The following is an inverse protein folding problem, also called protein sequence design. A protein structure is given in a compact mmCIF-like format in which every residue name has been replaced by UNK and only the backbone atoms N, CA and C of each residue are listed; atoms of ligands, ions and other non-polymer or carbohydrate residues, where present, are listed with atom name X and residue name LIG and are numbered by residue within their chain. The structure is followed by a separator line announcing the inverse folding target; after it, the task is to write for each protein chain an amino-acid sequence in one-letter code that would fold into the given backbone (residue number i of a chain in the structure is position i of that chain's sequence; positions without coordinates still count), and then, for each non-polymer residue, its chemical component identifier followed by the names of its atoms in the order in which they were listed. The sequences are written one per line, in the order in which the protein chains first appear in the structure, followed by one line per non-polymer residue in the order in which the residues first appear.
data_IF_276754017642
#
_entry.id   IF_276754017642
#
_cell.length_a   1.000
_cell.length_b   1.000
_cell.length_c   1.000
_cell.angle_alpha   90.00
_cell.angle_beta   90.00
_cell.angle_gamma   90.00
#
_symmetry.space_group_name_H-M   'P 1'
#
loop_
_entity.id
_entity.type
_entity.pdbx_description
1 polymer ?
#
# COMPACT_ATOMS: atom_id res chain seq x y z
N UNK A 1 -21.50 -9.82 -13.52
CA UNK A 1 -22.01 -8.25 -13.14
C UNK A 1 -21.23 -8.15 -12.40
N UNK A 2 -20.55 -7.09 -12.02
CA UNK A 2 -19.91 -6.12 -10.85
C UNK A 2 -21.25 -5.29 -10.60
N UNK A 3 -20.89 -5.21 -8.93
CA UNK A 3 -21.99 -4.63 -8.54
C UNK A 3 -21.25 -2.92 -8.00
N UNK A 4 -21.99 -2.06 -8.54
CA UNK A 4 -21.31 -0.32 -8.84
C UNK A 4 -20.88 -0.32 -7.66
N UNK A 5 -20.34 -0.63 -6.61
CA UNK A 5 -20.19 0.60 -5.52
C UNK A 5 -19.01 -0.87 -4.71
N UNK A 6 -17.88 -0.82 -5.78
CA UNK A 6 -16.82 -2.18 -5.18
C UNK A 6 -15.75 -0.99 -5.11
N UNK A 7 -15.34 -0.61 -4.14
CA UNK A 7 -14.18 0.45 -4.03
C UNK A 7 -12.85 0.23 -5.13
N UNK A 8 -12.03 1.21 -4.75
CA UNK A 8 -11.95 2.19 -6.49
C UNK A 8 -10.48 2.25 -6.56
N UNK A 9 -9.27 1.73 -5.86
CA UNK A 9 -8.34 1.95 -5.45
C UNK A 9 -7.26 2.01 -6.68
N UNK A 10 -7.34 1.01 -7.50
CA UNK A 10 -6.37 0.90 -8.96
C UNK A 10 -6.81 -0.13 -9.87
N UNK A 11 -6.41 0.38 -11.03
CA UNK A 11 -6.51 -0.43 -12.54
C UNK A 11 -5.53 -0.25 -12.94
N UNK A 12 -5.00 -1.52 -13.84
CA UNK A 12 -3.86 -1.60 -14.45
C UNK A 12 -4.17 -2.14 -15.99
N UNK A 13 -3.85 -1.49 -17.22
CA UNK A 13 -4.17 -2.02 -18.02
C UNK A 13 -2.97 -2.43 -19.03
N UNK A 14 -3.02 -3.59 -19.27
CA UNK A 14 -2.07 -3.86 -20.22
C UNK A 14 -1.74 -3.99 -21.92
N UNK A 15 -0.59 -4.24 -22.66
CA UNK A 15 -0.75 -3.75 -24.21
C UNK A 15 -1.83 -4.67 -24.55
N UNK A 16 -1.87 -5.97 -24.04
CA UNK A 16 -2.50 -7.14 -25.24
C UNK A 16 -4.33 -6.51 -24.60
N UNK A 17 -4.51 -5.71 -23.84
CA UNK A 17 -5.72 -5.08 -23.72
C UNK A 17 -6.28 -6.24 -22.66
N UNK A 18 -5.60 -6.93 -21.80
CA UNK A 18 -5.89 -7.41 -20.55
C UNK A 18 -5.89 -6.51 -19.74
N UNK A 19 -5.73 -6.52 -18.23
CA UNK A 19 -6.11 -5.42 -17.44
C UNK A 19 -6.47 -6.27 -15.80
N UNK A 20 -5.78 -5.41 -14.57
CA UNK A 20 -5.88 -6.32 -13.25
C UNK A 20 -7.06 -4.92 -12.80
N UNK A 21 -7.24 -5.75 -12.54
CA UNK A 21 -8.66 -4.81 -11.21
C UNK A 21 -8.61 -5.18 -9.42
N UNK A 22 -8.88 -4.07 -8.97
CA UNK A 22 -9.05 -4.34 -7.43
C UNK A 22 -10.51 -4.54 -7.11
N UNK A 23 -11.23 -5.16 -6.59
CA UNK A 23 -12.69 -5.22 -6.18
C UNK A 23 -12.75 -5.43 -4.71
N UNK A 24 -13.78 -5.56 -3.91
CA UNK A 24 -13.70 -5.59 -2.51
C UNK A 24 -15.52 -6.26 -2.47
N UNK A 25 -14.92 -7.76 -2.01
CA UNK A 25 -15.86 -8.61 -1.92
C UNK A 25 -16.63 -8.36 -0.25
N UNK A 26 -17.66 -8.64 0.22
CA UNK A 26 -18.60 -8.70 1.13
C UNK A 26 -18.22 -10.31 1.87
N UNK A 27 -17.61 -10.73 2.37
CA UNK A 27 -17.51 -11.91 3.38
C UNK A 27 -18.22 -12.19 4.59
N UNK A 28 -19.50 -12.68 4.91
CA UNK A 28 -19.84 -12.86 6.06
C UNK A 28 -19.20 -14.25 6.84
N UNK A 29 -18.66 -13.96 7.88
CA UNK A 29 -18.00 -15.49 8.58
C UNK A 29 -18.28 -14.66 10.33
N UNK A 30 -18.34 -16.01 10.85
CA UNK A 30 -17.92 -15.98 12.57
C UNK A 30 -16.71 -15.99 12.89
N UNK A 31 -16.42 -15.37 13.50
CA UNK A 31 -14.91 -15.21 14.33
C UNK A 31 -15.04 -14.93 15.84
N UNK A 32 -16.06 -15.85 16.17
CA UNK A 32 -16.27 -16.07 17.90
C UNK A 32 -14.56 -16.55 18.15
N UNK A 33 -14.52 -17.56 17.28
CA UNK A 33 -13.06 -18.82 17.89
C UNK A 33 -11.76 -17.33 17.58
N UNK A 34 -11.75 -16.48 17.73
CA UNK A 34 -10.82 -15.57 17.31
C UNK A 34 -11.24 -14.59 17.95
N UNK A 35 -12.25 -14.20 18.89
CA UNK A 35 -12.74 -12.96 19.76
C UNK A 35 -13.20 -11.94 19.06
N UNK A 36 -13.47 -12.38 17.39
CA UNK A 36 -14.76 -11.42 16.87
C UNK A 36 -15.90 -11.94 17.26
N UNK A 37 -17.03 -11.20 16.10
CA UNK A 37 -18.06 -11.30 16.11
C UNK A 37 -18.69 -12.69 15.19
N UNK A 38 -19.73 -13.66 15.56
CA UNK A 38 -20.55 -14.45 15.14
C UNK A 38 -20.93 -14.25 13.76
N UNK A 39 -20.78 -13.07 13.21
CA UNK A 39 -21.78 -12.62 11.82
C UNK A 39 -21.05 -11.38 11.38
N UNK A 40 -19.17 -11.22 11.70
CA UNK A 40 -18.53 -10.03 11.12
C UNK A 40 -18.62 -10.26 9.26
N UNK A 41 -18.69 -9.20 9.12
CA UNK A 41 -18.59 -8.55 7.41
C UNK A 41 -17.08 -8.31 7.64
N UNK A 42 -16.33 -9.04 6.97
CA UNK A 42 -14.98 -9.14 6.30
C UNK A 42 -14.63 -8.41 4.73
N UNK A 43 -14.53 -6.87 5.16
CA UNK A 43 -14.28 -6.91 3.40
C UNK A 43 -13.06 -7.43 2.89
N UNK A 44 -13.10 -8.22 2.12
CA UNK A 44 -11.98 -9.33 1.37
C UNK A 44 -11.52 -8.47 0.04
N UNK A 45 -10.36 -7.74 0.17
CA UNK A 45 -9.90 -6.95 -1.17
C UNK A 45 -9.63 -8.40 -2.37
N UNK A 46 -9.80 -7.77 -3.52
CA UNK A 46 -9.23 -9.22 -4.24
C UNK A 46 -8.71 -8.38 -5.44
N UNK A 47 -7.67 -9.29 -6.06
CA UNK A 47 -7.39 -8.76 -7.08
C UNK A 47 -7.52 -9.75 -8.42
N UNK A 48 -8.12 -9.48 -9.72
CA UNK A 48 -8.16 -9.91 -10.98
C UNK A 48 -7.29 -9.79 -11.97
N UNK A 49 -7.00 -10.64 -12.71
CA UNK A 49 -6.73 -10.53 -13.87
C UNK A 49 -7.86 -10.70 -14.80
N UNK A 50 -8.32 -9.84 -15.96
CA UNK A 50 -9.39 -9.95 -16.92
C UNK A 50 -8.70 -10.03 -18.13
N UNK A 51 -9.15 -10.54 -19.24
CA UNK A 51 -9.14 -10.39 -20.60
C UNK A 51 -10.32 -9.30 -20.90
N UNK A 52 -9.85 -8.92 -22.63
CA UNK A 52 -10.65 -7.80 -22.72
C UNK A 52 -12.87 -8.60 -22.91
N UNK A 53 -12.29 -9.54 -22.75
CA UNK A 53 -13.91 -9.94 -22.75
C UNK A 53 -14.52 -10.39 -21.16
N UNK A 54 -13.79 -9.70 -20.26
CA UNK A 54 -14.19 -9.67 -19.11
C UNK A 54 -13.96 -11.48 -17.98
N UNK A 55 -13.62 -12.28 -18.68
CA UNK A 55 -12.97 -13.52 -18.11
C UNK A 55 -11.67 -13.11 -17.54
N UNK A 56 -12.27 -14.37 -16.02
CA UNK A 56 -11.03 -14.26 -15.24
C UNK A 56 -9.98 -14.89 -15.69
N UNK A 57 -8.66 -14.26 -16.29
CA UNK A 57 -7.56 -15.45 -16.12
C UNK A 57 -6.80 -15.85 -14.97
N UNK A 58 -7.30 -14.63 -14.14
CA UNK A 58 -6.34 -15.16 -12.89
C UNK A 58 -6.94 -14.63 -11.64
N UNK A 59 -6.94 -14.55 -10.25
CA UNK A 59 -7.41 -14.23 -9.21
C UNK A 59 -6.73 -14.51 -7.98
N UNK A 60 -6.69 -13.49 -7.38
CA UNK A 60 -5.91 -13.29 -5.64
C UNK A 60 -6.92 -12.97 -4.76
N UNK A 61 -7.06 -14.03 -3.85
CA UNK A 61 -8.22 -13.28 -3.08
C UNK A 61 -7.38 -13.13 -1.04
N UNK A 62 -7.55 -11.71 -0.83
CA UNK A 62 -6.59 -11.33 -0.04
C UNK A 62 -7.07 -12.14 1.37
N UNK A 63 -8.29 -12.56 1.89
CA UNK A 63 -8.79 -13.47 2.96
C UNK A 63 -8.31 -14.66 2.62
N UNK A 64 -8.19 -15.46 1.90
CA UNK A 64 -7.64 -16.75 1.13
C UNK A 64 -5.99 -16.57 1.62
N UNK A 65 -5.05 -15.20 1.32
CA UNK A 65 -3.66 -15.67 1.46
C UNK A 65 -3.15 -14.88 2.67
N UNK A 66 -3.98 -14.27 3.48
CA UNK A 66 -3.55 -13.08 4.37
C UNK A 66 -5.44 -13.11 5.02
N UNK A 67 -5.43 -14.05 5.76
CA UNK A 67 -6.74 -14.58 6.63
C UNK A 67 -6.37 -14.07 7.55
N UNK A 68 -7.77 -13.48 8.40
CA UNK A 68 -8.19 -12.38 9.40
C UNK A 68 -7.18 -13.16 10.77
N UNK A 69 -6.49 -12.24 10.92
CA UNK A 69 -5.09 -12.51 12.49
C UNK A 69 -6.11 -11.84 13.77
N UNK A 70 -6.10 -11.92 14.53
CA UNK A 70 -6.39 -11.30 15.85
C UNK A 70 -5.06 -11.01 16.61
N UNK A 71 -4.02 -11.02 16.16
CA UNK A 71 -2.84 -10.34 16.41
C UNK A 71 -2.61 -9.00 16.53
N UNK A 72 -2.96 -8.92 14.72
CA UNK A 72 -2.71 -7.63 14.70
C UNK A 72 -3.98 -6.41 13.87
N UNK A 73 -5.18 -7.87 13.55
CA UNK A 73 -6.79 -6.76 13.00
C UNK A 73 -7.35 -6.55 14.00
N UNK A 74 -8.01 -5.94 14.05
CA UNK A 74 -9.08 -4.98 14.60
C UNK A 74 -10.48 -5.86 14.59
N UNK A 75 -10.98 -6.96 15.65
CA UNK A 75 -12.18 -7.35 15.62
C UNK A 75 -13.61 -6.84 16.59
N UNK A 76 -13.19 -5.48 17.16
CA UNK A 76 -14.06 -5.17 18.08
C UNK A 76 -14.82 -4.61 17.01
N UNK A 77 -15.41 -4.16 15.87
CA UNK A 77 -16.71 -4.13 14.87
C UNK A 77 -16.77 -5.01 13.99
N UNK A 78 -18.51 -4.55 13.95
CA UNK A 78 -19.04 -5.81 12.87
C UNK A 78 -18.55 -5.62 11.36
N UNK A 79 -17.66 -4.96 11.08
CA UNK A 79 -16.97 -4.77 9.85
C UNK A 79 -15.60 -4.67 9.89
N UNK A 80 -14.95 -6.10 9.35
CA UNK A 80 -13.42 -5.85 9.71
C UNK A 80 -12.79 -6.33 8.42
N UNK A 81 -12.34 -4.60 8.26
CA UNK A 81 -11.16 -4.53 6.49
C UNK A 81 -9.87 -4.57 7.53
N UNK A 82 -9.65 -5.79 7.80
CA UNK A 82 -8.72 -6.15 7.93
C UNK A 82 -7.06 -5.70 7.12
N UNK A 83 -6.92 -5.87 5.73
CA UNK A 83 -6.05 -5.41 5.03
C UNK A 83 -6.22 -3.87 4.69
N UNK A 84 -7.46 -3.86 3.83
CA UNK A 84 -7.42 -2.41 3.10
C UNK A 84 -5.95 -1.94 2.27
N UNK A 85 -5.81 -2.72 1.31
CA UNK A 85 -4.86 -2.59 0.55
C UNK A 85 -5.40 -1.32 -0.61
N UNK A 86 -4.55 -0.56 -1.35
CA UNK A 86 -4.90 1.18 -1.52
C UNK A 86 -4.16 1.27 -2.89
N UNK A 87 -2.66 0.55 -3.05
CA UNK A 87 -2.25 0.31 -4.59
C UNK A 87 -1.58 -0.77 -4.94
N UNK A 88 -1.79 -0.90 -6.24
CA UNK A 88 -1.44 -2.13 -7.02
C UNK A 88 -0.35 -1.87 -7.94
N UNK A 89 0.96 -1.99 -7.96
CA UNK A 89 1.93 -1.52 -9.19
C UNK A 89 2.55 -2.92 -9.37
N UNK A 90 2.98 -3.18 -10.72
CA UNK A 90 3.94 -3.59 -11.68
C UNK A 90 5.38 -3.67 -10.85
N UNK A 91 6.38 -4.45 -10.45
CA UNK A 91 7.59 -3.83 -10.55
C UNK A 91 8.25 -4.45 -12.03
N UNK A 92 9.78 -4.11 -11.75
CA UNK A 92 10.96 -4.19 -12.84
C UNK A 92 11.01 -5.70 -13.37
N UNK A 93 10.70 -6.14 -12.28
CA UNK A 93 10.75 -7.80 -12.44
C UNK A 93 8.86 -8.66 -12.90
N UNK A 94 8.18 -7.62 -13.27
CA UNK A 94 6.87 -8.21 -13.66
C UNK A 94 6.07 -8.97 -12.20
N UNK A 95 6.70 -8.67 -11.43
CA UNK A 95 6.13 -8.94 -10.06
C UNK A 95 4.62 -7.92 -9.83
N UNK A 96 4.06 -8.35 -8.63
CA UNK A 96 2.99 -7.17 -8.33
C UNK A 96 3.10 -7.05 -6.65
N UNK A 97 3.79 -5.09 -6.48
CA UNK A 97 3.51 -4.88 -5.22
C UNK A 97 1.66 -4.09 -5.09
N UNK A 98 1.48 -4.35 -3.70
CA UNK A 98 0.28 -4.47 -3.31
C UNK A 98 1.15 -3.66 -1.18
N UNK A 99 0.71 -2.27 -1.47
CA UNK A 99 0.34 -1.29 -0.34
C UNK A 99 -1.12 -1.78 0.77
N UNK A 100 -1.01 -2.26 1.89
CA UNK A 100 -1.87 -2.75 2.70
C UNK A 100 -1.85 -1.98 3.87
N UNK A 101 -2.50 -1.24 3.78
CA UNK A 101 -2.51 -0.22 4.98
C UNK A 101 -2.84 -0.36 5.58
N UNK A 102 -3.85 -1.29 6.49
CA UNK A 102 -4.24 -1.74 7.79
C UNK A 102 -2.76 -2.75 8.16
N UNK A 103 -2.30 -3.48 7.69
CA UNK A 103 -1.43 -3.90 8.69
C UNK A 103 -0.17 -3.19 8.32
N UNK A 104 0.24 -2.33 8.07
CA UNK A 104 1.34 -1.52 7.51
C UNK A 104 2.31 -2.01 6.57
N UNK A 105 1.82 -2.75 5.68
CA UNK A 105 2.93 -3.77 4.66
C UNK A 105 2.68 -3.02 3.24
N UNK A 106 3.90 -3.69 2.74
CA UNK A 106 4.00 -3.63 1.31
C UNK A 106 4.67 -5.22 1.04
N UNK A 107 3.66 -6.04 0.44
CA UNK A 107 3.79 -7.16 0.07
C UNK A 107 3.68 -7.28 -1.78
N UNK A 108 4.88 -7.90 -1.56
CA UNK A 108 4.97 -8.64 -3.36
C UNK A 108 4.49 -10.18 -4.09
N UNK A 109 4.09 -10.17 -4.98
CA UNK A 109 3.37 -11.59 -5.23
C UNK A 109 4.55 -11.54 -6.74
N UNK A 110 4.41 -13.33 -6.51
CA UNK A 110 5.32 -13.42 -7.78
C UNK A 110 4.82 -13.95 -9.11
N UNK A 111 5.94 -13.20 -10.40
CA UNK A 111 4.69 -13.00 -11.26
C UNK A 111 4.57 -14.14 -11.97
N UNK A 112 4.89 -15.19 -11.79
CA UNK A 112 4.17 -17.01 -12.14
C UNK A 112 2.77 -17.54 -11.71
N UNK A 113 2.81 -17.13 -10.49
CA UNK A 113 1.07 -17.65 -10.04
C UNK A 113 0.85 -16.83 -8.97
N UNK A 114 1.27 -15.80 -8.31
CA UNK A 114 0.53 -14.44 -7.23
C UNK A 114 0.72 -14.65 -6.02
N UNK A 115 2.23 -15.96 -5.70
CA UNK A 115 2.02 -16.93 -4.82
C UNK A 115 3.03 -15.26 -4.14
N UNK A 116 3.10 -15.21 -2.48
CA UNK A 116 3.31 -14.55 -2.07
C UNK A 116 5.26 -14.84 -2.21
N UNK A 117 5.82 -13.78 -2.40
CA UNK A 117 7.14 -13.45 -2.47
C UNK A 117 7.60 -12.85 -1.11
N UNK A 118 7.03 -11.91 -0.10
CA UNK A 118 8.01 -11.36 0.82
C UNK A 118 7.14 -10.35 1.10
N UNK A 119 6.98 -9.98 2.63
CA UNK A 119 6.46 -8.90 2.96
C UNK A 119 7.27 -7.94 4.10
N UNK A 120 7.13 -6.77 3.89
CA UNK A 120 7.78 -5.49 3.65
C UNK A 120 6.72 -4.64 5.34
N UNK A 121 7.25 -4.45 6.40
CA UNK A 121 6.67 -3.99 7.11
C UNK A 121 5.70 -4.90 8.19
N UNK A 122 5.21 -4.00 8.92
CA UNK A 122 3.84 -4.85 10.36
C UNK A 122 4.36 -5.65 11.05
N UNK A 123 4.04 -6.64 11.83
CA UNK A 123 4.55 -7.21 12.71
C UNK A 123 5.06 -8.45 11.91
N UNK A 124 4.67 -9.40 10.96
CA UNK A 124 5.34 -10.73 10.27
C UNK A 124 6.45 -10.19 8.96
N UNK A 125 6.93 -8.84 9.14
CA UNK A 125 7.77 -8.18 7.98
C UNK A 125 9.13 -9.82 8.06
N UNK A 126 9.58 -9.65 6.74
CA UNK A 126 10.34 -10.44 5.96
C UNK A 126 12.20 -9.66 6.32
N UNK A 127 11.70 -8.54 6.54
CA UNK A 127 12.96 -7.72 5.84
C UNK A 127 12.83 -6.59 7.36
N UNK A 128 14.67 -7.09 7.98
CA UNK A 128 15.22 -5.79 9.13
C UNK A 128 15.80 -5.05 8.46
N UNK A 129 15.24 -3.87 9.25
CA UNK A 129 15.49 -2.38 9.02
C UNK A 129 16.58 -2.10 9.14
N UNK A 130 17.51 -1.53 8.58
CA UNK A 130 18.99 -1.47 9.11
C UNK A 130 19.15 0.40 8.89
N UNK A 131 18.24 0.78 9.80
CA UNK A 131 18.82 2.12 10.49
C UNK A 131 18.46 2.37 11.75
N UNK A 132 18.93 2.80 12.47
CA UNK A 132 19.09 2.55 13.97
C UNK A 132 17.89 3.63 13.88
N UNK A 133 17.00 3.61 15.31
CA UNK A 133 15.72 4.45 15.54
C UNK A 133 14.57 4.85 14.22
N UNK A 134 14.83 4.10 13.21
CA UNK A 134 13.84 3.98 12.02
C UNK A 134 12.32 2.96 12.43
N UNK A 135 11.65 2.95 13.13
CA UNK A 135 10.55 2.03 13.41
C UNK A 135 9.50 1.59 12.15
N UNK A 136 9.85 1.68 10.55
CA UNK A 136 9.34 1.80 9.44
C UNK A 136 8.43 2.59 8.92
N UNK A 137 7.24 2.50 8.56
CA UNK A 137 5.87 3.51 7.85
C UNK A 137 4.67 2.60 8.11
N UNK A 138 4.14 3.69 7.93
CA UNK A 138 2.25 3.11 8.88
C UNK A 138 1.36 3.89 8.08
N UNK A 139 -0.06 3.34 7.84
CA UNK A 139 -0.87 3.51 7.25
C UNK A 139 -0.56 4.42 5.61
N UNK A 140 0.35 3.63 5.34
CA UNK A 140 0.80 3.99 4.06
C UNK A 140 -0.13 3.93 2.76
N UNK A 141 -0.08 5.07 1.62
CA UNK A 141 -0.43 4.63 0.33
C UNK A 141 0.11 4.65 -0.70
N UNK A 142 -0.35 4.12 -1.53
CA UNK A 142 0.63 4.08 -3.28
C UNK A 142 2.11 3.42 -2.77
N UNK A 143 2.41 2.92 -3.70
CA UNK A 143 4.10 2.28 -3.76
C UNK A 143 3.93 2.42 -5.14
N UNK A 144 5.79 2.43 -5.62
CA UNK A 144 6.48 2.25 -6.93
C UNK A 144 7.46 1.72 -6.96
N UNK A 145 8.01 0.90 -7.37
CA UNK A 145 8.96 0.19 -7.99
C UNK A 145 9.84 1.52 -8.66
N UNK A 146 10.51 2.10 -8.44
CA UNK A 146 11.53 2.87 -8.94
C UNK A 146 13.16 2.96 -9.30
N UNK A 147 13.32 1.27 -9.23
CA UNK A 147 14.15 0.50 -10.29
C UNK A 147 15.49 0.59 -9.49
N UNK A 148 16.01 -0.88 -9.66
CA UNK A 148 17.48 -1.41 -8.64
C UNK A 148 17.36 -1.58 -7.62
N UNK A 149 15.75 -2.13 -6.91
CA UNK A 149 15.72 -2.69 -5.66
C UNK A 149 15.18 -1.64 -4.98
N UNK A 150 14.39 -0.47 -5.02
CA UNK A 150 14.21 0.75 -4.53
C UNK A 150 12.49 0.75 -4.78
N UNK A 151 11.75 0.90 -3.99
CA UNK A 151 10.32 1.38 -3.72
C UNK A 151 10.14 2.77 -2.94
N UNK A 152 9.29 3.59 -3.59
CA UNK A 152 9.08 4.38 -3.37
C UNK A 152 7.80 4.55 -2.79
N UNK A 153 7.20 5.61 -1.80
CA UNK A 153 5.72 5.31 -1.06
C UNK A 153 5.43 6.84 -0.64
N UNK A 154 4.12 6.81 -0.47
CA UNK A 154 3.66 7.85 0.70
C UNK A 154 3.54 6.90 2.16
N UNK A 155 3.97 7.79 3.32
CA UNK A 155 3.92 7.23 4.54
C UNK A 155 3.27 8.23 5.31
N UNK A 156 1.86 7.65 5.46
CA UNK A 156 1.31 8.62 5.89
C UNK A 156 1.39 8.97 7.79
N UNK A 157 2.24 7.90 8.37
CA UNK A 157 1.87 7.54 9.94
C UNK A 157 3.05 7.86 10.18
N UNK A 158 4.17 8.67 10.38
CA UNK A 158 5.91 8.57 11.45
C UNK A 158 5.15 9.31 12.97
N UNK A 159 6.14 8.98 13.83
CA UNK A 159 5.62 9.68 14.69
C UNK A 159 6.89 10.39 15.04
N UNK A 160 6.64 11.50 15.12
CA UNK A 160 7.87 12.24 15.11
C UNK A 160 7.53 13.15 16.46
N UNK A 161 8.78 14.12 17.47
CA UNK A 161 8.47 14.68 18.56
C UNK A 161 7.46 15.65 19.02
N UNK A 162 6.79 15.99 17.26
CA UNK A 162 5.74 16.64 17.44
C UNK A 162 4.10 16.25 17.28
N UNK A 163 4.10 15.22 17.10
CA UNK A 163 2.99 14.36 16.75
C UNK A 163 3.18 13.55 15.60
N UNK A 164 1.71 13.01 14.90
CA UNK A 164 2.03 12.32 13.59
C UNK A 164 2.67 13.67 12.06
N UNK A 165 2.98 12.72 11.57
CA UNK A 165 3.50 13.63 10.01
C UNK A 165 3.50 13.06 8.78
N UNK A 166 3.25 13.10 7.45
CA UNK A 166 3.47 12.52 6.70
C UNK A 166 4.92 13.03 5.73
N UNK A 167 5.08 11.37 4.76
CA UNK A 167 6.33 11.90 4.05
C UNK A 167 6.26 11.19 3.13
N UNK A 168 6.67 11.83 2.13
CA UNK A 168 7.16 10.40 0.93
C UNK A 168 8.27 9.99 1.18
N UNK A 169 8.68 8.58 1.48
CA UNK A 169 9.56 7.63 1.21
C UNK A 169 10.19 6.68 0.25
N UNK A 170 11.65 7.02 0.46
CA UNK A 170 12.27 5.97 -0.55
C UNK A 170 13.17 4.59 0.04
N UNK A 171 12.53 3.62 -0.11
CA UNK A 171 13.60 2.38 0.47
C UNK A 171 14.10 1.82 -0.34
N UNK A 172 15.64 1.20 0.01
CA UNK A 172 16.53 0.04 -0.58
C UNK A 172 16.12 -1.07 0.05
N UNK A 173 16.03 -2.58 -0.69
CA UNK A 173 15.91 -3.68 -0.02
C UNK A 173 16.76 -4.77 -0.76
N UNK A 174 17.23 -5.12 -0.21
CA UNK A 174 17.84 -6.41 -0.33
C UNK A 174 17.16 -7.56 -0.43
N UNK A 175 16.83 -7.80 -1.05
CA UNK A 175 15.77 -9.29 -1.78
C UNK A 175 16.60 -10.84 -0.94
N UNK A 176 17.58 -10.69 -1.15
CA UNK A 176 18.99 -11.74 -0.70
C UNK A 176 19.28 -11.73 0.61
N UNK A 177 19.49 -10.57 1.56
CA UNK A 177 19.60 -10.72 2.70
C UNK A 177 18.71 -10.58 3.51
N UNK A 178 17.22 -9.64 2.76
CA UNK A 178 16.13 -9.46 3.48
C UNK A 178 16.28 -8.08 4.57
N UNK A 179 17.05 -7.06 3.93
CA UNK A 179 17.02 -6.02 4.62
C UNK A 179 16.87 -4.84 3.81
N UNK A 180 15.90 -4.05 4.75
CA UNK A 180 15.58 -2.25 3.88
C UNK A 180 16.37 -0.98 4.80
N UNK A 181 16.36 -0.32 3.83
CA UNK A 181 17.19 0.77 4.51
C UNK A 181 16.53 2.15 3.64
N UNK A 182 16.21 3.25 4.52
CA UNK A 182 15.94 4.16 4.04
C UNK A 182 16.94 5.22 3.36
N UNK A 183 16.22 5.43 2.10
CA UNK A 183 18.04 5.89 1.24
C UNK A 183 17.43 7.30 0.96
N UNK A 184 15.98 8.14 0.56
CA UNK A 184 15.12 9.65 0.75
C UNK A 184 13.96 9.18 1.31
N UNK A 185 13.82 10.11 2.22
CA UNK A 185 12.32 10.91 2.39
C UNK A 185 12.45 12.29 2.36
N UNK A 186 10.94 12.55 2.42
CA UNK A 186 10.72 13.71 2.14
C UNK A 186 9.56 14.07 3.14
N UNK A 187 9.49 15.03 4.13
CA UNK A 187 8.21 15.29 5.23
C UNK A 187 7.94 17.25 4.98
N UNK A 188 7.16 17.41 4.45
CA UNK A 188 6.58 18.61 3.91
C UNK A 188 6.93 20.19 5.23
N UNK A 189 7.67 20.98 5.29
CA UNK A 189 8.38 21.81 6.42
C UNK A 189 7.34 22.62 6.99
N UNK A 190 5.94 22.45 6.52
CA UNK A 190 4.95 22.95 7.34
C UNK A 190 4.29 21.57 8.30
N UNK A 191 4.62 20.30 8.31
CA UNK A 191 4.41 19.74 9.57
C UNK A 191 3.35 19.20 8.67
N UNK A 192 3.06 18.66 7.62
CA UNK A 192 1.73 17.77 7.15
C UNK A 192 1.68 16.65 7.54
N UNK A 193 0.55 16.21 7.78
CA UNK A 193 -0.08 15.11 8.34
C UNK A 193 -1.46 14.59 7.97
N UNK A 194 -1.30 13.67 6.69
CA UNK A 194 -2.45 13.25 6.10
C UNK A 194 -3.05 11.94 7.29
N UNK A 195 -4.04 11.41 7.21
CA UNK A 195 -4.58 10.32 7.88
C UNK A 195 -4.98 9.25 6.99
N UNK A 196 -4.97 9.51 5.43
CA UNK A 196 -5.38 8.58 4.46
C UNK A 196 -5.27 9.73 3.29
N UNK A 197 -5.17 8.73 2.28
CA UNK A 197 -4.55 8.86 0.94
C UNK A 197 -3.52 9.65 0.45
N UNK A 198 -2.84 9.85 -0.45
CA UNK A 198 -1.31 10.46 -0.84
C UNK A 198 -0.77 9.77 -1.88
N UNK A 199 -0.11 10.28 -2.58
CA UNK A 199 0.74 9.70 -3.48
C UNK A 199 2.07 10.50 -3.44
N UNK A 200 3.41 9.36 -3.95
CA UNK A 200 5.06 9.54 -4.17
C UNK A 200 5.36 8.77 -5.42
N UNK A 201 5.29 9.71 -6.56
CA UNK A 201 5.61 9.42 -7.67
C UNK A 201 7.13 10.11 -8.17
N UNK A 202 8.28 9.41 -8.47
CA UNK A 202 9.18 9.43 -9.54
C UNK A 202 9.35 10.52 -10.64
N UNK A 203 9.93 11.51 -10.94
CA UNK A 203 9.54 12.13 -12.45
C UNK A 203 10.61 11.51 -12.84
N UNK A 204 10.64 11.69 -14.43
CA UNK A 204 11.45 11.84 -15.31
C UNK A 204 13.28 12.93 -15.30
N UNK A 205 12.90 13.90 -14.77
CA UNK A 205 13.67 14.75 -14.66
C UNK A 205 14.58 14.28 -13.04
N UNK A 206 14.03 13.42 -12.21
CA UNK A 206 14.54 12.65 -10.95
C UNK A 206 13.89 13.72 -10.38
N UNK A 207 12.71 14.38 -10.05
CA UNK A 207 11.79 15.14 -9.06
C UNK A 207 11.17 13.98 -8.65
N UNK A 208 10.38 14.09 -7.22
CA UNK A 208 9.59 13.64 -6.84
C UNK A 208 8.00 14.85 -6.68
N UNK A 209 7.00 13.79 -7.41
CA UNK A 209 5.75 14.47 -7.37
C UNK A 209 4.80 13.90 -6.27
N UNK A 210 4.20 14.81 -5.51
CA UNK A 210 3.87 14.45 -4.06
C UNK A 210 2.55 14.98 -3.75
N UNK A 211 1.48 14.02 -3.85
CA UNK A 211 0.33 14.20 -3.50
C UNK A 211 0.12 14.21 -2.12
N UNK A 212 -0.20 15.15 -1.01
CA UNK A 212 -0.72 15.27 0.52
C UNK A 212 -1.81 14.56 0.94
N UNK A 213 -3.00 13.63 0.39
CA UNK A 213 -3.73 13.19 0.92
C UNK A 213 -4.32 13.79 1.31
N UNK A 214 -5.03 13.06 2.26
CA UNK A 214 -5.85 14.25 2.87
C UNK A 214 -5.45 15.30 4.22
N UNK A 215 -4.05 15.82 3.96
CA UNK A 215 -3.53 17.16 5.05
C UNK A 215 -4.65 17.89 5.02
N UNK A 216 -4.49 18.77 5.94
CA UNK A 216 -5.79 20.06 6.33
C UNK A 216 -7.35 20.01 5.38
N UNK A 217 -7.80 18.52 4.77
CA UNK A 217 -9.05 18.46 5.00
C UNK A 217 -9.19 17.40 5.55
N UNK A 218 -10.39 16.73 6.26
CA UNK A 218 -10.75 15.31 6.12
C UNK A 218 -10.91 14.41 4.49
N UNK A 219 -11.92 15.23 3.62
CA UNK A 219 -12.18 15.06 2.51
C UNK A 219 -11.64 15.01 0.92
N UNK A 220 -10.45 16.31 1.07
CA UNK A 220 -9.85 16.51 -0.24
C UNK A 220 -8.38 16.62 -0.08
N UNK A 221 -7.81 16.13 -0.56
CA UNK A 221 -6.56 16.90 -0.88
C UNK A 221 -5.66 18.37 -1.41
N UNK A 222 -5.34 18.97 -1.27
CA UNK A 222 -5.45 20.37 -1.49
C UNK A 222 -4.13 20.77 -2.02
N UNK A 223 -3.03 19.76 -1.89
CA UNK A 223 -1.56 20.08 -1.78
C UNK A 223 -0.92 19.60 -2.93
N UNK A 224 -0.12 19.64 -3.91
CA UNK A 224 0.70 18.49 -4.89
C UNK A 224 1.77 19.50 -4.25
N UNK A 225 3.02 19.10 -3.99
CA UNK A 225 4.38 19.25 -4.10
C UNK A 225 5.40 18.48 -4.90
N UNK A 226 6.09 19.83 -5.89
CA UNK A 226 7.28 18.66 -6.95
C UNK A 226 8.61 19.08 -5.86
N UNK A 227 9.54 17.70 -5.59
CA UNK A 227 10.34 18.46 -4.90
C UNK A 227 11.66 17.53 -5.64
N UNK A 228 12.62 18.15 -5.47
CA UNK A 228 14.12 18.09 -6.26
C UNK A 228 14.79 16.26 -5.42
N UNK A 229 15.48 15.90 -6.09
CA UNK A 229 16.48 14.67 -5.12
C UNK A 229 17.03 15.71 -3.75
N UNK A 230 17.37 16.90 -4.03
CA UNK A 230 18.16 17.40 -2.97
C UNK A 230 17.42 17.81 -1.84
N UNK A 231 16.01 17.67 -1.62
CA UNK A 231 14.86 17.97 -0.55
C UNK A 231 14.55 19.72 -1.30
N UNK A 232 14.69 20.20 -1.88
CA UNK A 232 13.85 21.66 -2.14
C UNK A 232 12.73 21.18 -3.18
N UNK A 233 11.65 22.14 -2.18
CA UNK A 233 10.40 22.50 -3.67
C UNK A 233 10.89 23.19 -4.60
N UNK A 234 10.06 22.49 -5.58
CA UNK A 234 10.60 23.26 -7.31
C UNK A 234 9.59 23.63 -7.68
N UNK A 235 8.24 23.38 -7.14
CA UNK A 235 6.66 23.26 -6.92
C UNK A 235 5.80 23.46 -6.43
N UNK A 236 4.68 24.07 -6.29
CA UNK A 236 3.74 24.17 -5.18
C UNK A 236 2.54 25.05 -5.74
#
# INVERSE_FOLDING_TARGET
TFAPDDDYHDVHRFEDGTYLVVLLEEVFEDLTSIGGLSNAKILNPRLLHLDPQEQILQEWSGLDHMPVDPSVDNLDFAVVDHLHWNAVQLDEHGGILLSIRNRNQIVRLRPEDWSIHWKLGGEDSDFSLNDPGWDGFHLQHDVHDVGNGRILMFDNGVLDNNGFLSRALELALDTVNFTAQNTWQFAHPSDLYAAAQGSAIRLENGNTLIGWGTAETSEFGTRVTEVTPEGHIAFE
#
